data_IF_080325155481
#
_entry.id   IF_080325155481
#
_cell.length_a   1.000
_cell.length_b   1.000
_cell.length_c   1.000
_cell.angle_alpha   90.00
_cell.angle_beta   90.00
_cell.angle_gamma   90.00
#
_symmetry.space_group_name_H-M   'P 1'
#
loop_
_entity.id
_entity.type
_entity.pdbx_description
1 polymer ?
#
# COMPACT_ATOMS: atom_id res chain seq x y z
N UNK A 1 -6.37 -18.53 -5.59
CA UNK A 1 -6.44 -18.09 -6.93
C UNK A 1 -5.18 -18.00 -7.05
N UNK A 2 -4.94 -18.45 -8.04
CA UNK A 2 -3.04 -18.46 -8.49
C UNK A 2 -2.46 -16.62 -8.66
N UNK A 3 -3.69 -15.91 -8.95
CA UNK A 3 -3.64 -14.00 -9.04
C UNK A 3 -2.99 -14.24 -7.48
N UNK A 4 -3.50 -14.61 -6.31
CA UNK A 4 -3.36 -14.15 -5.08
C UNK A 4 -2.02 -14.76 -4.68
N UNK A 5 -1.71 -15.73 -5.08
CA UNK A 5 -0.26 -16.64 -4.63
C UNK A 5 0.77 -15.85 -4.99
N UNK A 6 0.88 -15.40 -6.29
CA UNK A 6 1.70 -14.55 -7.54
C UNK A 6 1.88 -13.43 -6.74
N UNK A 7 0.79 -12.74 -5.84
CA UNK A 7 0.92 -11.33 -5.38
C UNK A 7 0.78 -11.28 -3.83
N UNK A 8 1.15 -12.43 -3.46
CA UNK A 8 1.11 -12.52 -1.79
C UNK A 8 2.56 -11.45 -1.28
N UNK A 9 4.08 -11.08 -2.07
CA UNK A 9 4.40 -10.32 -1.45
C UNK A 9 4.03 -8.98 -1.63
N UNK A 10 3.78 -8.42 -2.63
CA UNK A 10 2.73 -7.04 -2.71
C UNK A 10 1.96 -7.05 -1.65
N UNK A 11 0.39 -8.01 -1.08
CA UNK A 11 -0.51 -7.67 -0.85
C UNK A 11 0.50 -7.35 1.08
N UNK A 12 1.32 -7.83 1.49
CA UNK A 12 2.44 -8.08 2.66
C UNK A 12 2.79 -6.83 3.22
N UNK A 13 3.58 -6.57 1.93
CA UNK A 13 4.28 -5.41 1.81
C UNK A 13 3.24 -3.58 2.05
N UNK A 14 2.18 -4.39 1.44
CA UNK A 14 0.86 -2.68 1.08
C UNK A 14 -0.04 -3.20 2.49
N UNK A 15 0.26 -4.19 2.91
CA UNK A 15 -0.89 -4.44 4.09
C UNK A 15 0.26 -3.38 5.18
N UNK A 16 1.12 -3.96 5.16
CA UNK A 16 2.32 -3.27 6.62
C UNK A 16 2.53 -1.74 5.78
N UNK A 17 2.26 -1.47 5.09
CA UNK A 17 2.59 0.45 4.68
C UNK A 17 0.74 0.77 5.31
N UNK A 18 0.01 -0.22 5.16
CA UNK A 18 -1.34 0.50 5.18
C UNK A 18 -1.72 0.26 6.86
N UNK A 19 -1.12 -0.60 7.67
CA UNK A 19 -1.15 -0.49 8.80
C UNK A 19 -0.23 0.68 9.36
N UNK A 20 0.82 1.10 8.87
CA UNK A 20 1.45 2.38 9.62
C UNK A 20 1.26 3.62 9.51
N UNK A 21 -0.01 3.26 8.06
CA UNK A 21 -0.50 5.19 8.22
C UNK A 21 -2.07 5.13 9.08
N UNK A 22 -2.22 3.91 9.58
CA UNK A 22 -3.50 3.61 9.79
C UNK A 22 -3.23 4.37 11.54
N UNK A 23 -1.81 3.97 12.06
CA UNK A 23 -1.44 3.73 13.03
C UNK A 23 -1.18 5.53 13.40
N UNK A 24 -0.42 6.09 11.82
CA UNK A 24 0.00 7.71 12.55
C UNK A 24 -1.62 8.70 12.06
N UNK A 25 -2.50 8.18 11.49
CA UNK A 25 -3.47 8.97 11.42
C UNK A 25 -4.86 8.44 12.47
N UNK A 26 -4.41 7.27 13.18
CA UNK A 26 -5.24 7.25 14.27
C UNK A 26 -6.87 6.41 13.77
N UNK A 27 -6.68 6.11 13.07
CA UNK A 27 -7.85 5.36 12.54
C UNK A 27 -7.48 3.87 12.97
N UNK A 28 -8.89 2.82 12.46
CA UNK A 28 -8.57 2.21 12.46
C UNK A 28 -7.93 1.16 10.93
N UNK A 29 -7.66 0.17 11.10
CA UNK A 29 -7.08 -0.12 9.49
C UNK A 29 -7.92 -0.99 8.87
N UNK A 30 -9.29 -1.30 9.22
CA UNK A 30 -9.89 -2.44 8.15
C UNK A 30 -10.89 -1.24 7.97
N UNK A 31 -10.95 0.23 8.40
CA UNK A 31 -11.50 1.12 7.53
C UNK A 31 -10.82 1.67 6.38
N UNK A 32 -9.26 1.78 6.60
CA UNK A 32 -8.53 2.49 5.50
C UNK A 32 -8.64 1.48 4.62
N UNK A 33 -8.39 0.05 4.10
CA UNK A 33 -8.43 -0.90 3.36
C UNK A 33 -8.45 -2.60 4.33
N UNK A 34 -8.97 -3.04 3.69
CA UNK A 34 -9.14 -4.34 3.46
C UNK A 34 -8.60 -5.19 2.47
N UNK A 35 -8.31 -6.42 2.45
CA UNK A 35 -7.58 -7.52 1.99
C UNK A 35 -8.26 -7.37 0.61
N UNK A 36 -9.33 -7.15 0.31
CA UNK A 36 -10.12 -7.41 -0.85
C UNK A 36 -9.68 -5.69 -1.22
N UNK A 37 -9.72 -4.92 -0.96
CA UNK A 37 -9.25 -3.51 -1.12
C UNK A 37 -7.82 -3.58 -1.93
N UNK A 38 -6.72 -4.50 -1.25
CA UNK A 38 -5.67 -4.42 -1.42
C UNK A 38 -5.40 -5.42 -2.90
N UNK A 39 -6.47 -6.13 -3.26
CA UNK A 39 -6.51 -7.37 -4.08
C UNK A 39 -6.86 -6.26 -5.32
N UNK A 40 -8.24 -5.80 -4.97
CA UNK A 40 -8.77 -4.77 -6.19
C UNK A 40 -7.53 -3.72 -6.43
N UNK A 41 -7.00 -3.39 -6.06
CA UNK A 41 -6.16 -2.69 -6.47
C UNK A 41 -4.59 -3.25 -7.19
N UNK A 42 -4.23 -4.03 -7.14
CA UNK A 42 -3.60 -4.96 -7.42
C UNK A 42 -3.88 -5.52 -8.68
N UNK A 43 -5.16 -5.86 -8.87
CA UNK A 43 -5.77 -6.04 -10.23
C UNK A 43 -5.99 -5.19 -11.08
N UNK A 44 -6.23 -3.99 -10.79
CA UNK A 44 -6.19 -2.64 -11.32
C UNK A 44 -7.77 -2.08 -11.27
N UNK A 45 -8.49 -2.48 -10.49
CA UNK A 45 -9.93 -2.44 -10.95
C UNK A 45 -9.92 -0.99 -10.85
N UNK A 46 -11.28 -0.71 -11.75
CA UNK A 46 -11.35 1.00 -11.84
C UNK A 46 -11.96 1.42 -10.78
N UNK A 47 -13.28 0.79 -10.05
CA UNK A 47 -13.65 0.60 -9.23
C UNK A 47 -13.29 0.23 -7.55
N UNK A 48 -12.05 0.06 -7.57
CA UNK A 48 -11.16 -0.23 -6.35
C UNK A 48 -11.37 1.31 -5.36
N UNK A 49 -11.56 0.94 -4.20
CA UNK A 49 -11.87 2.11 -3.38
C UNK A 49 -10.65 2.98 -3.43
N UNK A 50 -9.50 2.11 -3.00
CA UNK A 50 -7.70 2.89 -2.98
C UNK A 50 -7.57 3.59 -4.11
N UNK A 51 -8.51 3.77 -4.75
CA UNK A 51 -7.91 4.29 -6.24
C UNK A 51 -9.07 5.39 -5.99
N UNK A 52 -9.84 6.08 -5.34
CA UNK A 52 -10.94 7.03 -5.62
C UNK A 52 -11.11 7.29 -3.49
N UNK A 53 -11.50 8.78 -3.95
CA UNK A 53 -12.34 9.32 -2.71
C UNK A 53 -10.96 9.91 -1.49
N UNK A 54 -11.41 9.62 -0.54
CA UNK A 54 -10.20 9.54 0.74
C UNK A 54 -9.44 8.85 1.05
N UNK A 55 -9.50 7.90 0.47
CA UNK A 55 -8.71 6.85 0.79
C UNK A 55 -7.15 7.18 -0.51
N UNK A 56 -7.80 7.29 -1.41
CA UNK A 56 -6.94 7.76 -2.55
C UNK A 56 -6.35 8.91 -2.13
N UNK A 57 -6.87 9.74 -1.44
CA UNK A 57 -6.01 11.04 -1.20
C UNK A 57 -4.81 10.86 -0.34
N UNK A 58 -5.70 9.91 0.43
CA UNK A 58 -4.56 9.65 1.70
C UNK A 58 -3.48 8.83 1.28
N UNK A 59 -3.42 7.83 0.76
CA UNK A 59 -2.43 6.76 0.30
C UNK A 59 -2.47 6.13 -0.76
N UNK A 60 -3.18 6.85 -1.77
CA UNK A 60 -3.43 6.33 -3.01
C UNK A 60 -2.08 6.56 -3.82
N UNK A 61 -1.43 7.62 -3.85
CA UNK A 61 -0.16 8.38 -4.79
C UNK A 61 1.00 7.24 -4.11
N UNK A 62 0.86 7.21 -2.65
CA UNK A 62 2.18 6.16 -1.85
C UNK A 62 1.96 4.98 -2.45
N UNK A 63 1.03 3.90 -2.47
CA UNK A 63 0.71 2.68 -2.98
C UNK A 63 1.13 3.14 -4.39
N UNK A 64 0.62 3.64 -5.21
CA UNK A 64 0.90 3.75 -6.88
C UNK A 64 2.21 3.80 -6.97
N UNK A 65 3.41 4.51 -5.89
CA UNK A 65 4.59 4.66 -6.68
C UNK A 65 5.18 3.05 -5.66
N UNK A 66 4.48 2.57 -5.14
CA UNK A 66 4.97 1.17 -4.62
C UNK A 66 5.13 0.55 -5.34
N UNK A 67 3.68 0.40 -5.83
CA UNK A 67 3.75 -0.41 -7.38
C UNK A 67 4.54 -0.40 -8.38
N UNK A 68 4.97 0.92 -9.17
CA UNK A 68 5.35 1.11 -9.78
C UNK A 68 6.87 1.04 -9.73
N UNK A 69 7.37 0.69 -8.67
CA UNK A 69 8.34 0.72 -8.56
C UNK A 69 9.72 2.04 -8.07
N UNK A 70 8.59 2.93 -8.05
CA UNK A 70 9.24 4.60 -7.53
C UNK A 70 9.79 4.63 -6.21
N UNK A 71 9.11 4.10 -5.74
CA UNK A 71 9.35 3.79 -3.82
C UNK A 71 9.14 2.53 -2.97
N UNK A 72 9.83 2.66 -2.44
CA UNK A 72 10.39 1.70 -0.76
C UNK A 72 9.99 1.89 -0.07
N UNK A 73 9.72 0.74 0.84
CA UNK A 73 9.49 0.73 2.42
C UNK A 73 11.04 0.22 3.02
N UNK A 74 10.84 1.28 4.32
CA UNK A 74 12.82 0.62 5.00
C UNK A 74 11.97 1.10 6.50
N UNK A 75 12.51 0.35 7.39
CA UNK A 75 12.33 0.67 9.06
C UNK A 75 13.09 2.22 8.82
N UNK A 76 12.37 2.45 9.74
CA UNK A 76 12.73 4.16 10.40
C UNK A 76 13.74 4.07 11.31
N UNK A 77 14.06 3.07 11.73
CA UNK A 77 15.33 2.29 13.39
C UNK A 77 14.45 2.98 14.44
N UNK A 78 13.28 3.01 14.38
CA UNK A 78 12.26 2.80 15.33
C UNK A 78 11.39 2.19 15.96
N UNK A 79 10.83 0.78 15.34
CA UNK A 79 10.57 -0.06 15.21
C UNK A 79 9.01 0.46 13.98
N UNK A 80 8.99 1.51 13.25
CA UNK A 80 7.98 2.01 12.61
C UNK A 80 8.47 2.04 11.05
N UNK A 81 7.74 2.67 9.79
CA UNK A 81 7.96 2.22 8.51
C UNK A 81 8.62 3.74 7.73
N UNK A 82 8.96 3.74 6.91
CA UNK A 82 8.65 4.88 6.74
C UNK A 82 8.90 5.00 4.73
N UNK A 83 8.67 5.77 3.97
CA UNK A 83 8.44 5.25 2.69
C UNK A 83 9.66 5.89 1.93
N UNK A 84 10.47 5.77 1.31
CA UNK A 84 11.42 5.85 0.53
C UNK A 84 11.60 6.09 -0.96
N UNK A 85 12.33 6.89 -1.54
CA UNK A 85 12.47 7.09 -3.07
C UNK A 85 13.31 5.83 -3.33
N UNK A 86 13.33 5.06 -4.47
CA UNK A 86 13.83 3.87 -4.91
C UNK A 86 14.84 4.53 -6.10
N UNK A 87 15.81 4.38 -5.71
CA UNK A 87 17.36 4.16 -6.47
C UNK A 87 16.57 4.04 -8.08
N UNK A 88 17.21 4.71 -8.62
CA UNK A 88 17.46 3.85 -10.69
C UNK A 88 18.43 2.86 -10.42
N UNK A 89 18.29 1.80 -10.61
CA UNK A 89 19.65 0.82 -10.68
C UNK A 89 19.71 1.03 -12.06
N UNK A 90 20.13 1.77 -12.75
CA UNK A 90 20.83 1.85 -13.50
C UNK A 90 21.35 1.09 -14.59
#
# INVERSE_FOLDING_TARGET
EDVERHLRPAITLISAWISEVARLENVDTALLATRHDIVALLRKDADARLRVGWRHDLIGDQLDDLLQGRAGLSFDGKGGLKMIAASSPI
#
